data_IF_681736335436
#
_entry.id   IF_681736335436
#
_cell.length_a   1.000
_cell.length_b   1.000
_cell.length_c   1.000
_cell.angle_alpha   90.00
_cell.angle_beta   90.00
_cell.angle_gamma   90.00
#
_symmetry.space_group_name_H-M   'P 1'
#
loop_
_entity.id
_entity.type
_entity.pdbx_description
1 polymer ?
#
# COMPACT_ATOMS: atom_id res chain seq x y z
N UNK A 1 43.40 38.18 -1.78
CA UNK A 1 43.01 36.98 -3.49
C UNK A 1 42.22 36.21 -2.98
N UNK A 2 42.23 34.97 -1.95
CA UNK A 2 41.70 33.46 -1.72
C UNK A 2 39.93 33.67 -1.99
N UNK A 3 39.95 34.85 -1.09
CA UNK A 3 38.20 34.83 -0.91
C UNK A 3 37.21 34.36 -1.68
N UNK A 4 37.39 35.08 -3.06
CA UNK A 4 36.39 35.03 -4.04
C UNK A 4 36.16 33.85 -4.66
N UNK A 5 37.80 32.50 -4.53
CA UNK A 5 37.76 31.84 -4.76
C UNK A 5 37.14 30.46 -4.05
N UNK A 6 37.77 30.65 -2.13
CA UNK A 6 37.28 30.22 -1.51
C UNK A 6 35.63 29.91 -1.40
N UNK A 7 34.93 30.87 -1.52
CA UNK A 7 33.05 31.13 -1.75
C UNK A 7 32.73 30.77 -3.04
N UNK A 8 33.35 31.04 -3.94
CA UNK A 8 32.89 30.27 -5.55
C UNK A 8 32.92 28.67 -4.85
N UNK A 9 34.11 27.93 -4.41
CA UNK A 9 33.78 26.56 -4.07
C UNK A 9 33.06 26.37 -2.91
N UNK A 10 33.01 26.98 -2.12
CA UNK A 10 31.91 26.62 -0.92
C UNK A 10 30.26 26.40 -1.50
N UNK A 11 30.15 27.76 -2.83
CA UNK A 11 28.85 27.49 -3.38
C UNK A 11 28.85 26.44 -4.51
N UNK A 12 29.66 25.71 -4.96
CA UNK A 12 30.14 24.72 -5.63
C UNK A 12 29.67 23.32 -4.85
N UNK A 13 30.10 23.28 -3.52
CA UNK A 13 29.93 22.06 -2.63
C UNK A 13 28.74 21.91 -2.54
N UNK A 14 27.90 23.29 -1.80
CA UNK A 14 26.64 23.01 -1.06
C UNK A 14 25.58 22.95 -2.60
N UNK A 15 25.88 23.32 -3.66
CA UNK A 15 25.18 23.15 -4.72
C UNK A 15 25.11 21.43 -5.09
N UNK A 16 26.48 20.79 -4.93
CA UNK A 16 26.30 19.18 -5.16
C UNK A 16 25.95 18.12 -3.74
N UNK A 17 25.71 18.87 -2.54
CA UNK A 17 24.83 17.79 -1.67
C UNK A 17 23.53 18.32 -1.74
N UNK A 18 23.09 19.32 -2.10
CA UNK A 18 21.35 19.38 -2.68
C UNK A 18 21.12 18.43 -3.66
N UNK A 19 22.02 18.42 -4.84
CA UNK A 19 21.97 17.51 -5.93
C UNK A 19 21.97 15.86 -5.48
N UNK A 20 22.97 15.75 -4.39
CA UNK A 20 22.62 14.40 -3.76
C UNK A 20 21.54 14.00 -3.08
N UNK A 21 21.04 15.24 -2.26
CA UNK A 21 19.73 15.27 -1.31
C UNK A 21 18.62 15.06 -2.24
N UNK A 22 18.30 15.49 -2.92
CA UNK A 22 17.39 15.17 -4.50
C UNK A 22 17.69 14.00 -5.20
N UNK A 23 18.75 13.27 -5.11
CA UNK A 23 18.89 12.02 -5.93
C UNK A 23 18.45 11.53 -4.79
N UNK A 24 19.07 10.94 -3.88
CA UNK A 24 18.88 10.15 -2.36
C UNK A 24 16.76 10.25 -2.13
N UNK A 25 16.13 11.18 -1.95
CA UNK A 25 15.29 11.41 -1.88
C UNK A 25 13.97 10.82 -2.68
N UNK A 26 14.85 10.70 -4.34
CA UNK A 26 13.96 10.59 -5.43
C UNK A 26 13.96 8.41 -5.30
N UNK A 27 15.25 8.30 -5.03
CA UNK A 27 16.13 7.22 -5.07
C UNK A 27 14.80 6.79 -4.08
N UNK A 28 14.80 6.94 -2.84
CA UNK A 28 13.88 6.46 -1.45
C UNK A 28 12.48 6.16 -1.80
N UNK A 29 11.88 7.46 -2.57
CA UNK A 29 10.51 6.70 -2.96
C UNK A 29 10.07 6.05 -4.11
N UNK A 30 11.23 5.92 -4.63
CA UNK A 30 10.82 4.82 -5.88
C UNK A 30 10.86 3.43 -4.99
N UNK A 31 11.96 3.13 -4.31
CA UNK A 31 12.08 2.06 -3.46
C UNK A 31 11.14 1.46 -2.38
N UNK A 32 10.43 2.65 -1.82
CA UNK A 32 9.00 2.54 -1.06
C UNK A 32 7.92 2.76 -2.09
N UNK A 33 7.75 2.94 -3.32
CA UNK A 33 6.51 3.17 -4.08
C UNK A 33 5.79 1.91 -4.24
N UNK A 34 6.74 0.79 -4.43
CA UNK A 34 5.87 -0.35 -4.99
C UNK A 34 5.60 -1.35 -3.68
N UNK A 35 5.95 -1.06 -2.35
CA UNK A 35 5.62 -1.63 -1.10
C UNK A 35 4.23 -0.71 -0.71
N UNK A 36 4.32 0.73 -0.73
CA UNK A 36 2.89 1.31 -0.39
C UNK A 36 1.95 0.78 -1.23
N UNK A 37 2.35 1.14 -2.33
CA UNK A 37 1.27 0.77 -3.92
C UNK A 37 0.68 -0.87 -3.42
N UNK A 38 1.34 -1.86 -3.43
CA UNK A 38 0.60 -2.89 -2.64
C UNK A 38 0.23 -2.88 -0.77
N UNK A 39 0.43 -2.15 -0.16
CA UNK A 39 -0.07 -1.88 1.14
C UNK A 39 -1.67 -0.72 0.73
N UNK A 40 -1.78 -0.02 -0.27
CA UNK A 40 -2.44 0.70 -0.56
C UNK A 40 -3.72 -0.34 -1.09
N UNK A 41 -3.40 -0.86 -1.85
CA UNK A 41 -4.12 -1.77 -3.16
C UNK A 41 -4.76 -3.01 -2.10
N UNK A 42 -4.24 -4.00 -0.93
CA UNK A 42 -4.89 -4.53 0.38
C UNK A 42 -6.04 -3.62 0.71
N UNK A 43 -5.34 -2.57 1.38
CA UNK A 43 -6.28 -1.61 2.22
C UNK A 43 -7.89 -1.25 1.52
N UNK A 44 -7.85 -1.10 0.18
CA UNK A 44 -8.72 -0.32 -0.77
C UNK A 44 -9.70 -2.00 -0.89
N UNK A 45 -8.94 -2.99 -1.06
CA UNK A 45 -9.64 -4.21 -1.44
C UNK A 45 -10.33 -4.30 -0.24
N UNK A 46 -9.82 -4.26 1.28
CA UNK A 46 -10.71 -4.57 2.18
C UNK A 46 -11.61 -3.61 2.80
N UNK A 47 -11.24 -2.55 2.80
CA UNK A 47 -11.60 -1.27 3.00
C UNK A 47 -11.98 -0.16 1.95
N UNK A 48 -13.22 -0.58 0.91
CA UNK A 48 -12.94 0.25 -0.30
C UNK A 48 -13.72 1.58 0.38
N UNK A 49 -13.16 2.80 -0.43
CA UNK A 49 -13.55 4.10 -0.05
C UNK A 49 -13.56 4.24 1.48
N UNK A 50 -12.60 3.42 2.27
CA UNK A 50 -12.55 3.68 4.09
C UNK A 50 -13.96 3.22 4.60
N UNK A 51 -14.57 2.45 3.90
CA UNK A 51 -15.90 1.95 4.33
C UNK A 51 -15.26 0.34 4.60
N UNK A 52 -16.58 -0.26 4.89
CA UNK A 52 -16.49 -2.00 4.98
C UNK A 52 -16.30 -2.80 3.82
N UNK A 53 -15.90 -3.31 3.51
CA UNK A 53 -16.12 -4.03 2.04
C UNK A 53 -17.64 -4.64 1.98
N UNK A 54 -17.84 -5.45 2.95
CA UNK A 54 -19.45 -5.87 3.16
C UNK A 54 -20.58 -4.94 2.72
N UNK A 55 -20.22 -3.73 2.76
CA UNK A 55 -21.23 -2.75 2.69
C UNK A 55 -21.26 -1.92 1.24
N UNK A 56 -20.32 -2.61 0.55
CA UNK A 56 -20.52 -1.78 -0.69
C UNK A 56 -19.91 -2.73 -2.02
N UNK A 57 -19.31 -3.96 -1.60
CA UNK A 57 -19.12 -5.19 -2.62
C UNK A 57 -20.46 -6.23 -2.53
N UNK A 58 -20.81 -6.18 -4.02
CA UNK A 58 -21.73 -7.32 -4.13
C UNK A 58 -21.33 -8.63 -3.97
N UNK A 59 -22.23 -9.80 -3.23
CA UNK A 59 -21.80 -11.12 -2.92
C UNK A 59 -21.81 -12.10 -4.41
N UNK A 60 -21.84 -11.08 -5.17
CA UNK A 60 -22.15 -12.10 -6.64
C UNK A 60 -20.38 -12.12 -7.55
N UNK A 61 -19.57 -11.15 -6.88
CA UNK A 61 -18.42 -10.85 -7.22
C UNK A 61 -17.28 -12.37 -6.52
N UNK A 62 -17.90 -12.32 -5.54
CA UNK A 62 -17.09 -13.59 -4.72
C UNK A 62 -18.08 -14.94 -5.00
N UNK A 63 -18.97 -14.68 -5.41
CA UNK A 63 -19.53 -15.87 -5.48
C UNK A 63 -19.16 -16.72 -7.08
N UNK A 64 -18.73 -15.67 -7.98
CA UNK A 64 -18.22 -16.10 -9.20
C UNK A 64 -17.41 -16.39 -9.08
N UNK A 65 -16.27 -16.46 -8.07
CA UNK A 65 -14.89 -16.66 -8.16
C UNK A 65 -14.57 -17.67 -7.30
N UNK A 66 -15.70 -18.66 -6.07
CA UNK A 66 -15.67 -19.29 -5.54
C UNK A 66 -17.08 -19.63 -5.20
N UNK A 67 -17.66 -20.90 -5.80
CA UNK A 67 -18.78 -21.07 -5.53
C UNK A 67 -19.17 -21.91 -4.33
N UNK A 68 -18.26 -22.28 -3.54
CA UNK A 68 -18.32 -22.63 -2.16
C UNK A 68 -17.84 -21.21 -1.27
N UNK A 69 -17.91 -20.19 -1.72
CA UNK A 69 -17.84 -19.28 -0.89
C UNK A 69 -19.06 -18.96 0.46
N UNK A 70 -20.25 -18.91 -0.08
CA UNK A 70 -21.22 -19.46 1.07
C UNK A 70 -21.26 -20.19 2.22
N UNK A 71 -20.82 -21.81 1.69
CA UNK A 71 -20.60 -22.29 2.59
C UNK A 71 -19.58 -22.28 3.37
N UNK A 72 -18.81 -21.09 3.08
CA UNK A 72 -17.41 -21.13 3.91
C UNK A 72 -17.56 -20.10 4.64
N UNK A 73 -18.55 -18.93 4.96
CA UNK A 73 -18.52 -17.76 5.42
C UNK A 73 -19.83 -18.39 6.72
N UNK A 74 -20.53 -19.45 6.02
CA UNK A 74 -21.54 -19.86 7.00
C UNK A 74 -20.39 -20.96 8.25
N UNK A 75 -19.56 -21.42 7.54
CA UNK A 75 -19.03 -22.14 8.62
C UNK A 75 -17.84 -21.38 10.04
N UNK A 76 -17.60 -20.22 9.44
CA UNK A 76 -17.14 -19.13 10.38
C UNK A 76 -17.44 -18.34 11.12
N UNK A 77 -19.45 -18.10 10.24
CA UNK A 77 -20.33 -17.26 11.11
C UNK A 77 -20.79 -17.74 12.54
N UNK A 78 -20.04 -17.02 13.54
CA UNK A 78 -20.45 -16.78 15.00
C UNK A 78 -21.16 -15.40 14.95
N UNK A 79 -23.11 -15.20 15.25
CA UNK A 79 -23.26 -14.25 15.51
C UNK A 79 -23.28 -13.07 17.18
N UNK A 80 -22.27 -13.91 18.01
CA UNK A 80 -21.58 -13.35 19.02
C UNK A 80 -20.82 -12.90 19.17
N UNK A 81 -19.44 -13.90 18.54
CA UNK A 81 -18.00 -13.03 18.13
C UNK A 81 -17.92 -11.84 17.12
N UNK A 82 -17.61 -10.69 17.75
CA UNK A 82 -17.18 -9.42 17.51
C UNK A 82 -16.11 -9.30 16.86
N UNK A 83 -15.57 -10.00 16.60
CA UNK A 83 -14.26 -10.09 15.61
C UNK A 83 -14.56 -10.51 13.93
N UNK A 84 -13.48 -9.36 13.33
CA UNK A 84 -13.56 -9.94 11.86
C UNK A 84 -13.05 -10.99 11.14
N UNK A 85 -14.29 -11.73 10.55
CA UNK A 85 -14.01 -12.80 9.65
C UNK A 85 -13.30 -12.64 8.36
N UNK A 86 -12.25 -13.62 8.34
CA UNK A 86 -11.07 -13.33 6.93
C UNK A 86 -11.21 -14.56 6.01
N UNK A 87 -12.30 -14.74 5.43
CA UNK A 87 -11.76 -15.32 4.17
C UNK A 87 -11.10 -15.89 2.71
N UNK A 88 -10.67 -16.53 2.62
CA UNK A 88 -9.91 -16.83 1.48
C UNK A 88 -10.44 -17.15 0.45
N UNK A 89 -10.48 -16.36 -0.66
CA UNK A 89 -10.91 -16.39 -1.97
C UNK A 89 -10.46 -17.63 -3.30
N UNK A 90 -11.21 -18.41 -3.81
CA UNK A 90 -9.91 -19.07 -4.79
C UNK A 90 -9.57 -20.73 -4.44
N UNK A 91 -9.09 -21.47 -5.33
CA UNK A 91 -9.36 -22.88 -5.21
C UNK A 91 -7.83 -22.81 -4.09
N UNK A 92 -7.78 -23.88 -3.28
CA UNK A 92 -6.42 -24.18 -2.43
C UNK A 92 -6.12 -24.76 -3.70
N UNK A 93 -4.86 -24.88 -3.86
CA UNK A 93 -4.15 -25.89 -4.91
C UNK A 93 -4.23 -27.28 -4.25
#
# INVERSE_FOLDING_TARGET
TLGPLVEAESKRAIRSFEKIEQKLLRAEKRHHSDKLRQIEEVKEALFPNGGLQERSDNFLNFYQQDPQFINKALAVFDPFDFEFNLLKIGRAK
#
